data_IF_497376491606
#
_entry.id   IF_497376491606
#
_cell.length_a   1.000
_cell.length_b   1.000
_cell.length_c   1.000
_cell.angle_alpha   90.00
_cell.angle_beta   90.00
_cell.angle_gamma   90.00
#
_symmetry.space_group_name_H-M   'P 1'
#
loop_
_entity.id
_entity.type
_entity.pdbx_description
1 polymer ?
#
# COMPACT_ATOMS: atom_id res chain seq x y z
N UNK A 1 -11.61 12.59 -25.63
CA UNK A 1 -10.40 12.73 -25.00
C UNK A 1 -10.04 12.39 -23.53
N UNK A 2 -9.87 11.72 -23.05
CA UNK A 2 -9.64 11.51 -21.83
C UNK A 2 -8.92 12.48 -21.04
N UNK A 3 -9.75 12.81 -20.19
CA UNK A 3 -8.87 14.01 -18.70
C UNK A 3 -7.94 13.43 -18.47
N UNK A 4 -6.59 13.87 -18.20
CA UNK A 4 -5.74 13.17 -17.55
C UNK A 4 -6.42 13.35 -16.17
N UNK A 5 -6.72 12.29 -15.57
CA UNK A 5 -6.88 12.32 -14.11
C UNK A 5 -6.15 13.28 -13.12
N UNK A 6 -6.98 14.46 -12.94
CA UNK A 6 -6.14 15.20 -11.55
C UNK A 6 -5.30 14.33 -10.75
N UNK A 7 -4.19 14.59 -10.92
CA UNK A 7 -3.46 13.50 -9.79
C UNK A 7 -3.64 14.62 -8.73
N UNK A 8 -4.89 13.94 -7.93
CA UNK A 8 -5.77 14.51 -6.99
C UNK A 8 -4.50 14.92 -5.66
N UNK A 9 -4.45 16.23 -5.03
CA UNK A 9 -3.75 16.38 -4.05
C UNK A 9 -3.48 14.75 -3.47
N UNK A 10 -4.47 14.11 -3.06
CA UNK A 10 -4.40 12.65 -2.71
C UNK A 10 -3.34 11.75 -3.09
N UNK A 11 -2.39 12.27 -3.86
CA UNK A 11 -1.16 11.08 -4.74
C UNK A 11 -0.05 11.39 -4.48
N UNK A 12 0.09 13.10 -3.85
CA UNK A 12 1.31 13.30 -3.64
C UNK A 12 2.07 12.81 -2.49
N UNK A 13 3.45 12.56 -2.83
CA UNK A 13 4.41 12.33 -1.61
C UNK A 13 3.88 12.31 -0.48
N UNK A 14 3.92 13.61 0.17
CA UNK A 14 3.27 14.41 1.32
C UNK A 14 2.28 13.79 1.59
N UNK A 15 1.02 13.42 0.76
CA UNK A 15 -0.06 12.74 1.60
C UNK A 15 0.18 11.03 2.32
N UNK A 16 1.21 10.45 2.45
CA UNK A 16 1.09 9.12 2.84
C UNK A 16 1.94 9.47 4.08
N UNK A 17 1.52 8.87 5.37
CA UNK A 17 2.46 9.44 6.37
C UNK A 17 3.79 8.19 6.49
N UNK A 18 3.75 6.97 5.58
CA UNK A 18 4.86 6.40 5.67
C UNK A 18 5.38 6.11 4.58
N UNK A 19 6.77 6.04 4.77
CA UNK A 19 7.60 5.95 3.37
C UNK A 19 8.89 4.45 3.21
N UNK A 20 8.55 3.49 2.46
CA UNK A 20 9.39 2.85 2.12
C UNK A 20 9.90 2.59 1.14
N UNK A 21 11.62 2.44 0.72
CA UNK A 21 12.34 2.70 -0.49
C UNK A 21 12.00 0.89 -0.71
N UNK A 22 12.10 0.72 -2.20
CA UNK A 22 12.11 -0.42 -2.86
C UNK A 22 12.93 -0.29 -3.99
N UNK A 23 14.00 -1.45 -4.10
CA UNK A 23 14.95 -1.29 -5.40
C UNK A 23 14.10 -1.92 -5.96
N UNK A 24 13.79 -1.50 -7.56
CA UNK A 24 13.96 -2.49 -8.50
C UNK A 24 14.85 -3.98 -8.35
N UNK A 25 14.36 -4.45 -9.51
CA UNK A 25 15.32 -5.84 -9.77
C UNK A 25 15.48 -6.04 -11.29
N UNK A 26 16.29 -6.59 -11.78
CA UNK A 26 16.70 -6.81 -13.29
C UNK A 26 15.07 -7.40 -13.66
N UNK A 27 14.27 -8.55 -12.86
CA UNK A 27 13.61 -9.40 -12.96
C UNK A 27 12.02 -8.72 -13.37
N UNK A 28 12.07 -7.23 -12.56
CA UNK A 28 11.06 -6.40 -12.56
C UNK A 28 10.35 -5.89 -13.48
N UNK A 29 10.99 -5.82 -14.89
CA UNK A 29 11.17 -4.95 -16.11
C UNK A 29 10.29 -6.59 -17.30
N UNK A 30 9.34 -5.63 -17.60
CA UNK A 30 8.80 -6.55 -18.50
C UNK A 30 9.81 -6.37 -20.30
N UNK A 31 9.57 -7.32 -21.44
CA UNK A 31 10.00 -6.94 -22.78
C UNK A 31 10.04 -5.31 -23.52
N UNK A 32 9.11 -4.67 -22.62
CA UNK A 32 8.91 -3.71 -23.21
C UNK A 32 9.95 -2.58 -22.33
N UNK A 33 10.71 -2.62 -21.51
CA UNK A 33 11.63 -2.38 -20.68
C UNK A 33 11.11 -1.31 -19.43
N UNK A 34 10.20 -1.66 -19.17
CA UNK A 34 9.25 -1.27 -17.52
C UNK A 34 8.69 -2.18 -16.70
N UNK A 35 8.66 -1.76 -15.50
CA UNK A 35 8.31 -2.70 -14.47
C UNK A 35 6.99 -3.02 -14.82
N UNK A 36 6.64 -4.71 -15.12
CA UNK A 36 5.64 -5.41 -15.18
C UNK A 36 4.58 -4.68 -14.26
N UNK A 37 3.58 -4.65 -14.84
CA UNK A 37 2.11 -4.07 -13.98
C UNK A 37 1.72 -4.84 -13.04
N UNK A 38 2.16 -6.51 -12.99
CA UNK A 38 1.70 -7.08 -12.09
C UNK A 38 2.73 -7.09 -10.52
N UNK A 39 3.99 -6.40 -11.11
CA UNK A 39 4.67 -6.24 -10.08
C UNK A 39 4.75 -5.21 -9.07
N UNK A 40 3.99 -4.18 -9.67
CA UNK A 40 3.24 -3.09 -8.85
C UNK A 40 2.71 -3.45 -7.52
N UNK A 41 1.46 -4.73 -7.24
CA UNK A 41 0.98 -5.42 -6.56
C UNK A 41 2.23 -6.18 -5.80
N UNK A 42 2.94 -6.81 -6.00
CA UNK A 42 4.04 -7.02 -4.93
C UNK A 42 4.62 -5.93 -4.12
N UNK A 43 4.71 -5.28 -4.81
CA UNK A 43 5.72 -3.71 -4.41
C UNK A 43 4.64 -3.70 -2.97
N UNK A 44 3.20 -3.57 -3.48
CA UNK A 44 2.13 -2.75 -2.27
C UNK A 44 2.41 -3.99 -1.02
N UNK A 45 2.54 -5.22 -1.64
CA UNK A 45 2.52 -5.95 0.07
C UNK A 45 4.12 -6.18 0.27
N UNK A 46 5.17 -5.72 -0.17
CA UNK A 46 6.24 -5.88 0.38
C UNK A 46 6.15 -4.15 1.02
N UNK A 47 6.20 -3.61 0.75
CA UNK A 47 5.76 -1.95 1.44
C UNK A 47 4.65 -2.34 2.88
N UNK A 48 3.62 -2.19 2.79
CA UNK A 48 2.62 -2.82 3.94
C UNK A 48 3.15 -3.80 4.98
N UNK A 49 3.01 -4.87 4.32
CA UNK A 49 3.25 -6.49 4.95
C UNK A 49 5.18 -5.74 5.96
N UNK A 50 6.20 -4.95 5.08
CA UNK A 50 7.52 -4.64 5.76
C UNK A 50 7.10 -3.56 7.25
N UNK A 51 6.46 -2.61 6.88
CA UNK A 51 6.30 -1.53 8.05
C UNK A 51 5.18 -2.36 8.97
N UNK A 52 4.81 -3.55 8.26
CA UNK A 52 3.86 -4.11 10.17
C UNK A 52 4.75 -4.84 10.70
N UNK A 53 5.52 -5.36 9.61
CA UNK A 53 7.10 -6.24 10.51
C UNK A 53 7.47 -5.44 11.59
N UNK A 54 7.87 -4.28 11.32
CA UNK A 54 8.98 -3.51 11.56
C UNK A 54 8.16 -2.99 13.08
N UNK A 55 6.88 -2.54 12.92
CA UNK A 55 6.17 -2.13 13.79
C UNK A 55 5.82 -3.03 14.94
N UNK A 56 6.57 -4.53 14.40
CA UNK A 56 6.18 -5.43 15.83
C UNK A 56 4.96 -5.83 15.76
N UNK A 57 3.86 -5.74 14.85
CA UNK A 57 2.76 -6.16 15.41
C UNK A 57 2.06 -7.27 13.84
N UNK A 58 2.92 -7.59 13.36
CA UNK A 58 3.53 -8.93 12.02
C UNK A 58 4.92 -9.54 12.31
N UNK A 59 4.00 -10.91 12.81
CA UNK A 59 5.40 -11.84 12.39
C UNK A 59 4.53 -13.03 11.61
N UNK A 60 4.83 -13.18 10.20
CA UNK A 60 4.84 -13.86 9.10
C UNK A 60 4.75 -15.43 9.67
N UNK A 61 5.29 -16.02 9.98
CA UNK A 61 5.02 -17.36 10.73
C UNK A 61 4.29 -17.25 11.90
N UNK A 62 3.96 -16.93 12.65
CA UNK A 62 3.49 -16.56 14.46
C UNK A 62 2.35 -16.46 14.53
N UNK A 63 2.05 -14.81 13.74
CA UNK A 63 0.93 -13.74 14.38
C UNK A 63 -0.61 -15.19 14.17
N UNK A 64 -1.24 -14.95 15.38
CA UNK A 64 -2.53 -16.13 15.62
C UNK A 64 -3.99 -14.99 14.45
N UNK A 65 -3.48 -13.79 14.43
CA UNK A 65 -4.19 -13.29 12.97
C UNK A 65 -3.34 -12.67 11.91
N UNK A 66 -4.21 -12.83 10.82
CA UNK A 66 -3.15 -12.50 9.47
C UNK A 66 -4.39 -12.08 8.81
N UNK A 67 -4.14 -10.79 8.17
CA UNK A 67 -4.64 -10.06 6.90
C UNK A 67 -4.45 -11.04 5.59
N UNK A 68 -5.70 -11.22 5.02
CA UNK A 68 -6.01 -11.61 3.63
C UNK A 68 -6.59 -10.76 2.81
N UNK A 69 -5.41 -10.25 1.56
CA UNK A 69 -6.68 -9.44 0.53
C UNK A 69 -7.78 -10.39 -0.64
N UNK A 70 -8.52 -9.17 0.03
CA UNK A 70 -9.95 -9.29 -0.72
C UNK A 70 -10.36 -8.68 -1.94
N UNK A 71 -9.89 -7.05 -1.93
CA UNK A 71 -9.62 -6.13 -2.81
C UNK A 71 -8.52 -6.01 -3.12
N UNK A 72 -8.01 -6.12 -4.27
CA UNK A 72 -7.04 -4.72 -4.58
C UNK A 72 -7.11 -4.15 -6.13
N UNK A 73 -6.30 -2.60 -6.75
CA UNK A 73 -6.72 -2.33 -7.70
C UNK A 73 -4.83 -1.00 -7.47
N UNK A 74 -4.88 -0.78 -9.03
CA UNK A 74 -3.70 0.00 -9.18
C UNK A 74 -3.98 1.00 -10.21
N UNK A 75 -3.40 1.83 -10.44
CA UNK A 75 -3.89 3.00 -11.42
C UNK A 75 -2.01 3.62 -11.46
N UNK A 76 -2.23 3.68 -12.84
CA UNK A 76 -0.68 3.27 -13.88
C UNK A 76 -0.65 4.96 -14.00
N UNK A 77 0.47 5.81 -14.22
CA UNK A 77 0.39 7.34 -14.39
C UNK A 77 2.06 7.60 -14.94
N UNK A 78 2.35 7.17 -14.89
CA UNK A 78 3.92 6.98 -15.44
C UNK A 78 4.73 5.85 -15.27
N UNK A 79 5.66 5.17 -16.26
CA UNK A 79 6.28 4.08 -15.94
C UNK A 79 7.56 4.15 -15.02
N UNK A 80 7.96 2.94 -14.26
CA UNK A 80 8.85 3.10 -13.93
C UNK A 80 9.62 1.81 -14.50
N UNK A 81 11.05 1.57 -13.73
CA UNK A 81 11.80 0.57 -14.80
C UNK A 81 13.02 0.59 -13.44
N UNK A 82 13.57 -0.63 -13.96
CA UNK A 82 14.89 -0.80 -13.71
C UNK A 82 16.29 -0.10 -14.05
N UNK A 83 16.75 0.37 -13.37
CA UNK A 83 17.43 0.26 -11.92
C UNK A 83 16.57 1.60 -10.91
N UNK A 84 15.41 2.03 -11.08
CA UNK A 84 15.15 3.04 -10.19
C UNK A 84 14.58 2.39 -8.54
N UNK A 85 15.13 3.20 -7.47
CA UNK A 85 14.45 3.04 -6.35
C UNK A 85 13.03 3.59 -6.46
N UNK A 86 11.89 2.65 -6.03
CA UNK A 86 10.61 2.76 -6.11
C UNK A 86 10.69 3.30 -4.17
N UNK A 87 9.93 4.76 -4.19
CA UNK A 87 9.61 5.01 -3.16
C UNK A 87 7.60 4.50 -2.43
N UNK A 88 7.77 3.84 -1.78
CA UNK A 88 6.53 3.30 -1.55
C UNK A 88 5.61 4.46 -0.68
N UNK A 89 4.61 5.23 -0.84
CA UNK A 89 4.00 5.82 0.17
C UNK A 89 2.56 5.09 0.86
N UNK A 90 2.56 4.84 1.60
CA UNK A 90 1.69 3.95 2.17
C UNK A 90 0.87 5.15 3.46
N UNK A 91 -0.64 4.38 3.12
CA UNK A 91 -1.38 5.20 4.00
C UNK A 91 -2.82 4.27 4.33
N UNK A 92 -3.35 4.75 5.64
CA UNK A 92 -4.64 3.88 5.85
C UNK A 92 -5.92 4.44 5.66
N UNK A 93 -6.18 4.21 4.88
CA UNK A 93 -7.79 5.05 4.64
C UNK A 93 -8.78 4.80 5.11
N UNK A 94 -9.45 3.29 5.83
CA UNK A 94 -10.48 2.79 6.68
C UNK A 94 -10.45 1.78 7.28
N UNK A 95 -10.07 2.17 8.71
CA UNK A 95 -10.45 0.67 9.65
C UNK A 95 -11.66 0.41 10.09
N UNK A 96 -11.57 -0.86 9.77
CA UNK A 96 -13.07 -1.53 9.87
C UNK A 96 -13.22 -2.79 10.99
N UNK A 97 -13.78 -2.59 11.64
CA UNK A 97 -14.10 -4.32 12.63
C UNK A 97 -12.78 -5.40 12.41
N UNK A 98 -12.60 -5.79 11.07
CA UNK A 98 -11.91 -6.81 10.75
C UNK A 98 -11.40 -6.63 9.61
N UNK A 99 -11.78 -5.32 8.98
CA UNK A 99 -11.11 -5.22 7.71
C UNK A 99 -10.34 -3.90 7.63
N UNK A 100 -9.21 -3.56 6.98
CA UNK A 100 -8.33 -2.20 6.59
C UNK A 100 -8.13 -2.14 4.98
N UNK A 101 -8.75 -0.59 4.85
CA UNK A 101 -8.26 -0.47 3.07
C UNK A 101 -6.63 0.47 3.70
N UNK A 102 -5.69 -0.15 3.09
CA UNK A 102 -4.47 0.34 2.82
C UNK A 102 -4.43 1.29 1.61
N UNK A 103 -3.78 2.37 1.20
CA UNK A 103 -3.57 2.92 0.21
C UNK A 103 -2.25 3.44 0.20
N UNK A 104 -1.61 3.10 -1.34
CA UNK A 104 -0.24 3.06 -1.85
C UNK A 104 0.09 4.10 -2.77
N UNK A 105 0.77 4.76 -2.51
CA UNK A 105 1.60 5.49 -3.67
C UNK A 105 2.55 5.13 -4.35
N UNK A 106 3.25 5.25 -5.23
CA UNK A 106 4.68 4.36 -5.86
C UNK A 106 5.19 5.67 -6.92
N UNK A 107 6.23 5.85 -6.32
CA UNK A 107 6.97 7.18 -6.51
C UNK A 107 8.34 6.70 -6.95
N UNK A 108 8.82 7.80 -8.17
CA UNK A 108 10.25 7.03 -8.97
C UNK A 108 11.17 7.95 -8.08
N UNK A 109 12.31 7.50 -7.15
CA UNK A 109 13.22 8.10 -6.27
C UNK A 109 12.54 8.89 -5.82
N UNK A 110 13.05 10.06 -5.38
CA UNK A 110 12.08 11.12 -4.92
C UNK A 110 11.40 12.25 -5.17
N UNK A 111 10.57 12.06 -6.40
CA UNK A 111 9.66 12.16 -7.34
C UNK A 111 8.28 12.70 -6.35
N UNK A 112 7.39 14.04 -6.72
CA UNK A 112 6.53 14.56 -5.56
C UNK A 112 5.14 14.15 -6.01
N UNK A 113 5.39 13.54 -7.61
CA UNK A 113 3.81 12.85 -8.32
C UNK A 113 4.06 11.50 -7.93
N UNK A 114 2.88 10.48 -7.56
CA UNK A 114 2.88 9.29 -7.90
C UNK A 114 3.10 8.96 -9.17
N UNK A 115 4.19 8.18 -9.38
CA UNK A 115 4.21 6.77 -11.04
C UNK A 115 3.07 5.88 -10.89
N UNK A 116 2.15 5.40 -9.73
CA UNK A 116 1.20 4.46 -9.91
C UNK A 116 0.74 4.58 -8.18
N UNK A 117 -0.59 4.55 -8.63
CA UNK A 117 -0.98 4.80 -7.07
C UNK A 117 -1.90 3.41 -6.83
N UNK A 118 -2.14 2.70 -5.49
CA UNK A 118 -3.03 1.77 -5.56
C UNK A 118 -4.04 1.52 -4.25
N UNK A 119 -4.57 0.46 -3.75
CA UNK A 119 -5.23 0.19 -2.43
C UNK A 119 -5.06 -1.31 -2.55
N UNK A 120 -5.20 -1.80 -1.62
CA UNK A 120 -5.94 -3.09 -1.03
C UNK A 120 -6.24 -2.86 0.49
N UNK A 121 -7.55 -4.23 0.17
CA UNK A 121 -8.30 -4.42 1.72
C UNK A 121 -8.08 -5.65 2.13
N UNK A 122 -7.96 -5.09 3.08
CA UNK A 122 -6.95 -6.43 4.15
C UNK A 122 -8.61 -7.12 4.92
N UNK A 123 -9.00 -8.52 5.21
CA UNK A 123 -9.85 -8.93 6.01
C UNK A 123 -8.63 -9.33 7.12
N UNK A 124 -8.46 -9.10 8.54
CA UNK A 124 -8.27 -10.00 9.20
C UNK A 124 -8.82 -10.91 10.25
N UNK A 125 -8.12 -12.60 9.60
CA UNK A 125 -8.65 -13.68 10.30
C UNK A 125 -7.60 -14.42 11.13
N UNK A 126 -8.53 -15.54 11.91
CA UNK A 126 -8.12 -16.37 12.58
C UNK A 126 -6.71 -17.17 11.57
N UNK A 127 -5.48 -17.67 11.61
CA UNK A 127 -4.44 -17.83 11.70
C UNK A 127 -5.25 -19.46 10.80
N UNK A 128 -5.96 -19.40 12.16
CA UNK A 128 -6.43 -21.68 11.79
C UNK A 128 -7.29 -21.88 11.24
N UNK A 129 -8.35 -20.98 11.79
CA UNK A 129 -9.77 -21.15 10.92
C UNK A 129 -10.20 -20.13 9.99
N UNK A 130 -9.01 -19.52 9.46
CA UNK A 130 -9.85 -18.23 8.30
C UNK A 130 -10.76 -17.84 8.34
N UNK A 131 -11.73 -17.56 9.99
CA UNK A 131 -12.47 -16.81 9.56
C UNK A 131 -11.99 -15.30 10.52
N UNK A 132 -12.74 -14.34 10.15
CA UNK A 132 -12.74 -12.92 10.22
C UNK A 132 -12.94 -12.67 11.98
N UNK A 133 -11.64 -11.85 11.94
CA UNK A 133 -12.07 -11.39 13.64
C UNK A 133 -11.54 -10.05 13.89
N UNK A 134 -12.14 -9.30 14.64
CA UNK A 134 -11.41 -7.98 15.30
C UNK A 134 -9.85 -8.02 15.35
N UNK A 135 -9.78 -6.83 14.74
CA UNK A 135 -8.16 -6.57 14.74
C UNK A 135 -7.35 -6.45 16.31
N UNK A 136 -6.35 -7.30 16.13
CA UNK A 136 -5.92 -7.21 17.43
C UNK A 136 -5.63 -5.52 18.21
N UNK A 137 -5.88 -5.16 19.12
CA UNK A 137 -5.72 -3.39 19.52
C UNK A 137 -4.19 -3.00 19.14
N UNK A 138 -2.84 -3.88 19.42
CA UNK A 138 -1.81 -3.25 18.93
C UNK A 138 -1.48 -3.04 17.42
N UNK A 139 -2.32 -3.50 16.09
CA UNK A 139 -2.05 -3.55 15.23
C UNK A 139 -3.25 -2.65 14.82
N UNK A 140 -4.53 -2.35 15.38
CA UNK A 140 -4.99 -1.19 15.44
C UNK A 140 -4.21 0.24 15.54
N UNK A 141 -3.90 0.06 17.07
CA UNK A 141 -3.09 1.37 17.18
C UNK A 141 -2.27 1.93 16.32
N UNK A 142 -1.26 0.96 15.96
CA UNK A 142 -0.15 1.22 14.90
C UNK A 142 -1.22 1.72 13.40
N UNK A 143 -1.89 1.23 13.34
CA UNK A 143 -2.96 1.57 12.10
C UNK A 143 -3.34 3.28 12.44
N UNK A 144 -4.16 2.95 13.38
CA UNK A 144 -4.55 4.53 13.62
C UNK A 144 -3.42 5.82 13.13
N UNK A 145 -2.11 5.34 13.46
CA UNK A 145 -1.48 6.50 13.31
C UNK A 145 -0.81 6.53 12.07
N UNK A 146 -1.16 5.54 10.95
CA UNK A 146 -0.79 5.90 9.15
C UNK A 146 -2.43 6.48 8.97
N UNK A 147 -3.15 6.83 9.49
CA UNK A 147 -5.00 7.42 8.79
C UNK A 147 -4.56 8.91 8.44
N UNK A 148 -4.62 9.24 7.91
CA UNK A 148 -4.98 10.61 7.34
C UNK A 148 -6.01 11.26 7.55
N UNK A 149 -5.82 12.49 8.13
CA UNK A 149 -7.10 13.59 8.19
C UNK A 149 -7.48 13.86 6.79
N UNK A 150 -8.94 12.27 6.57
CA UNK A 150 -9.66 13.12 5.25
C UNK A 150 -9.97 14.59 5.93
N UNK A 151 -10.01 15.07 4.80
CA UNK A 151 -11.11 16.65 4.30
C UNK A 151 -11.85 16.14 4.11
N UNK A 152 -12.74 16.68 4.81
CA UNK A 152 -14.02 16.03 4.94
C UNK A 152 -14.69 16.91 3.55
N UNK A 153 -15.17 15.90 2.86
CA UNK A 153 -15.71 16.45 1.37
C UNK A 153 -16.94 17.33 2.40
N UNK A 154 -17.52 18.37 1.70
CA UNK A 154 -18.72 19.26 2.70
C UNK A 154 -20.08 17.87 1.95
N UNK A 155 -20.89 17.85 3.03
CA UNK A 155 -21.85 17.25 2.52
C UNK A 155 -23.00 17.89 1.31
#
# INVERSE_FOLDING_TARGET
MRETPDLNADTLRTSYPRHVPIPTRWADNDVYGHVNNVVYYAFFDTAVNGLLVEAGVLDIARSPVIGLVVETGCRYHAPLAFPDVVTAGVRVARIGRSSVRYEIGLFRADAAEAAADGFFVHVYVDRVTRRPVALPEPLRSVLEGWTVATVSSPP
#
